data_IF_340100846540
#
_entry.id   IF_340100846540
#
_cell.length_a   1.000
_cell.length_b   1.000
_cell.length_c   1.000
_cell.angle_alpha   90.00
_cell.angle_beta   90.00
_cell.angle_gamma   90.00
#
_symmetry.space_group_name_H-M   'P 1'
#
loop_
_entity.id
_entity.type
_entity.pdbx_description
1 polymer ?
#
# COMPACT_ATOMS: atom_id res chain seq x y z
N UNK A 1 -31.03 19.85 -1.47
CA UNK A 1 -30.68 19.36 -2.80
C UNK A 1 -29.42 19.67 -3.39
N UNK A 2 -28.62 19.41 -3.61
CA UNK A 2 -27.17 19.88 -3.85
C UNK A 2 -26.94 19.59 -5.41
N UNK A 3 -26.89 20.98 -5.77
CA UNK A 3 -26.33 21.08 -7.75
C UNK A 3 -25.14 20.76 -7.48
N UNK A 4 -23.89 19.66 -8.32
CA UNK A 4 -23.08 19.85 -8.80
C UNK A 4 -22.43 21.02 -9.51
N UNK A 5 -21.61 21.49 -9.37
CA UNK A 5 -20.94 23.08 -9.65
C UNK A 5 -19.82 23.00 -10.74
N UNK A 6 -19.29 21.67 -10.46
CA UNK A 6 -18.24 21.40 -11.73
C UNK A 6 -18.49 20.11 -12.17
N UNK A 7 -17.66 19.85 -13.41
CA UNK A 7 -17.20 18.88 -14.28
C UNK A 7 -16.86 17.28 -14.02
N UNK A 8 -15.99 17.66 -13.02
CA UNK A 8 -15.02 16.88 -12.40
C UNK A 8 -15.16 16.85 -10.74
N UNK A 9 -15.22 15.20 -10.14
CA UNK A 9 -14.92 15.15 -8.93
C UNK A 9 -13.75 13.73 -8.87
N UNK A 10 -12.97 14.32 -7.62
CA UNK A 10 -12.22 13.04 -7.46
C UNK A 10 -12.78 12.48 -5.87
N UNK A 11 -13.31 11.46 -5.81
CA UNK A 11 -13.53 11.00 -4.40
C UNK A 11 -12.59 10.07 -3.81
N UNK A 12 -12.24 10.20 -2.67
CA UNK A 12 -11.58 8.42 -1.82
C UNK A 12 -13.35 8.33 -1.41
N UNK A 13 -12.97 6.78 -1.42
CA UNK A 13 -14.40 5.96 -1.74
C UNK A 13 -13.48 5.06 -0.11
N UNK A 14 -14.58 4.79 0.70
CA UNK A 14 -13.88 3.84 1.75
C UNK A 14 -14.46 2.18 1.27
N UNK A 15 -13.23 0.95 0.71
CA UNK A 15 -14.19 0.04 0.00
C UNK A 15 -15.80 -0.42 0.47
N UNK A 16 -15.86 -0.07 1.68
CA UNK A 16 -17.02 -1.35 2.42
C UNK A 16 -18.25 -0.25 1.66
N UNK A 17 -18.13 0.95 1.95
CA UNK A 17 -18.83 1.73 1.90
C UNK A 17 -19.72 1.67 0.15
N UNK A 18 -18.67 1.13 -0.45
CA UNK A 18 -18.94 0.91 -1.82
C UNK A 18 -20.61 0.49 -2.41
N UNK A 19 -20.86 -0.37 -1.83
CA UNK A 19 -21.87 -0.76 -1.49
C UNK A 19 -23.22 0.07 -1.12
N UNK A 20 -22.71 1.31 -0.70
CA UNK A 20 -23.86 2.16 -0.33
C UNK A 20 -23.63 3.13 -1.43
N UNK A 21 -22.56 3.74 -1.48
CA UNK A 21 -22.30 4.98 -3.11
C UNK A 21 -22.43 4.28 -4.38
N UNK A 22 -22.13 3.38 -5.05
CA UNK A 22 -22.27 2.92 -6.32
C UNK A 22 -23.79 2.44 -6.98
N UNK A 23 -24.91 2.51 -6.50
CA UNK A 23 -26.19 2.02 -6.39
C UNK A 23 -26.69 4.24 -6.94
N UNK A 24 -25.61 4.86 -6.42
CA UNK A 24 -26.47 6.08 -6.91
C UNK A 24 -24.92 6.76 -7.64
N UNK A 25 -23.68 6.64 -7.41
CA UNK A 25 -22.66 7.39 -8.24
C UNK A 25 -21.90 6.31 -8.92
N UNK A 26 -21.83 6.44 -9.81
CA UNK A 26 -20.97 5.65 -11.26
C UNK A 26 -19.85 6.44 -11.45
N UNK A 27 -18.80 6.22 -11.28
CA UNK A 27 -17.43 6.77 -11.66
C UNK A 27 -17.16 6.31 -13.41
N UNK A 28 -16.59 7.04 -13.82
CA UNK A 28 -15.94 6.80 -14.85
C UNK A 28 -14.84 5.99 -14.93
N UNK A 29 -14.10 6.81 -13.89
CA UNK A 29 -12.74 5.63 -13.66
C UNK A 29 -12.82 5.81 -12.34
N UNK A 30 -12.59 4.00 -12.00
CA UNK A 30 -12.17 3.66 -10.75
C UNK A 30 -10.68 3.32 -10.52
N UNK A 31 -9.68 4.22 -9.72
CA UNK A 31 -8.18 3.72 -8.83
C UNK A 31 -8.44 2.80 -7.67
N UNK A 32 -7.63 1.69 -8.05
CA UNK A 32 -7.43 0.83 -7.35
C UNK A 32 -6.14 0.48 -6.75
N UNK A 33 -5.34 1.39 -5.64
CA UNK A 33 -4.28 1.21 -5.38
C UNK A 33 -3.70 -0.08 -5.01
N UNK A 34 -4.31 -0.65 -4.64
CA UNK A 34 -3.87 -2.01 -3.21
C UNK A 34 -5.34 -2.20 -2.91
N UNK A 35 -5.42 -3.85 -2.47
CA UNK A 35 -6.03 -4.24 -1.40
C UNK A 35 -5.78 -4.89 -0.22
N UNK A 36 -5.56 -4.20 0.71
CA UNK A 36 -4.89 -5.48 1.86
C UNK A 36 -5.93 -5.66 2.89
N UNK A 37 -6.11 -6.64 3.61
CA UNK A 37 -7.19 -6.88 4.96
C UNK A 37 -7.01 -5.50 5.60
N UNK A 38 -8.10 -5.13 6.23
CA UNK A 38 -8.59 -3.94 6.99
C UNK A 38 -7.76 -4.42 7.89
N UNK A 39 -8.53 -3.14 9.55
CA UNK A 39 -8.41 -3.23 10.54
C UNK A 39 -8.96 -4.50 11.59
N UNK A 40 -8.77 -5.05 12.20
CA UNK A 40 -9.33 -5.94 13.28
C UNK A 40 -10.97 -5.91 13.73
N UNK A 41 -11.07 -4.56 14.10
CA UNK A 41 -12.36 -3.76 14.10
C UNK A 41 -13.09 -4.12 13.37
N UNK A 42 -13.08 -4.02 12.03
CA UNK A 42 -13.64 -4.62 10.91
C UNK A 42 -13.69 -5.35 9.96
N UNK A 43 -13.33 -6.76 10.40
CA UNK A 43 -13.48 -7.61 9.50
C UNK A 43 -12.41 -7.90 8.62
N UNK A 44 -11.35 -8.04 8.78
CA UNK A 44 -9.76 -7.68 7.90
C UNK A 44 -9.56 -8.99 7.19
N UNK A 45 -10.63 -9.48 6.28
CA UNK A 45 -9.93 -10.17 5.25
C UNK A 45 -10.01 -9.66 4.09
N UNK A 46 -8.80 -9.90 3.00
CA UNK A 46 -8.84 -9.13 2.12
C UNK A 46 -9.85 -9.69 0.84
N UNK A 47 -9.79 -10.96 0.97
CA UNK A 47 -11.25 -11.34 0.47
C UNK A 47 -12.53 -11.06 0.67
N UNK A 48 -13.06 -10.57 1.41
CA UNK A 48 -14.18 -9.92 2.63
C UNK A 48 -14.28 -8.34 1.52
N UNK A 49 -12.81 -7.75 1.64
CA UNK A 49 -12.83 -6.78 1.05
C UNK A 49 -13.46 -6.50 -0.50
N UNK A 50 -12.64 -7.26 -0.92
CA UNK A 50 -12.76 -7.81 -2.56
C UNK A 50 -14.00 -8.27 -3.07
N UNK A 51 -14.72 -8.75 -2.32
CA UNK A 51 -16.00 -9.88 -2.61
C UNK A 51 -17.03 -8.33 -2.96
N UNK A 52 -16.65 -7.32 -1.33
CA UNK A 52 -17.88 -6.12 -1.73
C UNK A 52 -17.18 -5.18 -2.81
N UNK A 53 -16.09 -4.86 -3.72
CA UNK A 53 -16.28 -4.48 -4.59
C UNK A 53 -16.31 -4.82 -5.62
N UNK A 54 -16.13 -5.66 -5.97
CA UNK A 54 -16.22 -6.73 -6.64
C UNK A 54 -17.87 -6.87 -7.50
N UNK A 55 -18.71 -7.26 -5.91
CA UNK A 55 -20.03 -7.12 -6.27
C UNK A 55 -21.15 -5.86 -6.87
N UNK A 56 -20.25 -4.47 -6.29
CA UNK A 56 -20.64 -3.70 -6.55
C UNK A 56 -20.05 -2.18 -7.79
N UNK A 57 -19.10 -2.43 -8.10
CA UNK A 57 -18.55 -2.01 -9.08
C UNK A 57 -19.00 -1.55 -10.34
N UNK A 58 -19.76 -0.37 -11.12
CA UNK A 58 -20.75 -0.03 -11.99
C UNK A 58 -20.03 -1.16 -13.15
N UNK A 59 -20.71 -1.57 -14.22
CA UNK A 59 -20.03 -2.69 -15.27
C UNK A 59 -19.46 -1.80 -16.59
N UNK A 60 -19.90 0.06 -16.60
CA UNK A 60 -19.28 0.71 -17.09
C UNK A 60 -18.07 1.51 -16.52
N UNK A 61 -17.93 1.16 -15.59
CA UNK A 61 -16.71 1.97 -15.07
C UNK A 61 -15.38 1.43 -15.72
N UNK A 62 -14.43 2.28 -16.11
CA UNK A 62 -13.24 1.83 -16.33
C UNK A 62 -12.30 1.35 -15.40
N UNK A 63 -11.22 0.49 -15.24
CA UNK A 63 -10.58 0.16 -14.21
C UNK A 63 -9.33 0.55 -14.17
N UNK A 64 -8.65 1.22 -13.07
CA UNK A 64 -7.06 1.04 -13.52
C UNK A 64 -6.64 0.60 -12.14
N UNK A 65 -5.67 -0.46 -12.05
CA UNK A 65 -5.94 -1.32 -11.28
C UNK A 65 -4.45 -2.25 -10.87
N UNK A 66 -3.41 -1.85 -9.51
CA UNK A 66 -2.10 -2.41 -9.70
C UNK A 66 -2.15 -4.16 -9.99
N UNK A 67 -0.89 -4.01 -11.07
CA UNK A 67 -0.74 -5.21 -11.61
C UNK A 67 -0.05 -6.13 -10.56
N UNK A 68 0.86 -5.54 -9.62
CA UNK A 68 1.48 -5.98 -8.27
C UNK A 68 0.73 -6.76 -7.32
N UNK A 69 -0.87 -6.23 -7.46
CA UNK A 69 -1.69 -6.48 -6.45
C UNK A 69 -2.97 -7.56 -7.24
N UNK A 70 -2.22 -8.55 -6.55
CA UNK A 70 -3.14 -10.13 -7.03
C UNK A 70 -4.61 -10.24 -6.12
N UNK A 71 -4.89 -9.25 -5.26
CA UNK A 71 -6.38 -9.12 -4.56
C UNK A 71 -6.89 -8.19 -5.64
N UNK A 72 -6.61 -6.99 -5.82
CA UNK A 72 -7.10 -5.52 -6.49
C UNK A 72 -7.27 -5.99 -8.36
N UNK A 73 -6.24 -6.06 -8.91
CA UNK A 73 -6.11 -7.07 -10.12
C UNK A 73 -7.06 -7.89 -10.53
N UNK A 74 -7.91 -8.71 -9.85
CA UNK A 74 -9.16 -9.64 -10.19
C UNK A 74 -10.37 -8.78 -10.09
N UNK A 75 -10.69 -7.50 -9.94
CA UNK A 75 -12.08 -7.12 -9.38
C UNK A 75 -12.71 -6.89 -11.20
N UNK A 76 -13.84 -6.91 -10.85
CA UNK A 76 -14.91 -7.05 -11.74
C UNK A 76 -14.48 -7.19 -13.34
N UNK A 77 -14.35 -8.64 -13.71
CA UNK A 77 -13.50 -8.69 -14.39
C UNK A 77 -13.98 -8.76 -15.90
N UNK A 78 -15.20 -8.14 -15.93
CA UNK A 78 -16.39 -7.67 -17.08
C UNK A 78 -15.85 -6.60 -17.48
N UNK A 79 -15.03 -5.51 -16.60
CA UNK A 79 -15.11 -4.42 -16.99
C UNK A 79 -13.46 -3.80 -17.90
N UNK A 80 -13.79 -3.05 -18.40
CA UNK A 80 -12.68 -2.40 -18.94
C UNK A 80 -11.42 -1.86 -18.43
N UNK A 81 -10.17 -2.22 -18.50
CA UNK A 81 -9.18 -1.87 -17.55
C UNK A 81 -8.15 -1.44 -17.68
N UNK A 82 -7.10 -0.93 -17.25
CA UNK A 82 -5.88 -1.24 -17.55
C UNK A 82 -5.40 -1.15 -16.02
N UNK A 83 -3.96 -2.00 -15.94
CA UNK A 83 -3.12 -2.15 -15.47
C UNK A 83 -1.86 -1.10 -15.02
N UNK A 84 -1.13 -0.48 -13.80
CA UNK A 84 -0.26 -0.24 -13.99
C UNK A 84 0.73 -1.29 -12.86
N UNK A 85 1.69 -0.64 -12.45
CA UNK A 85 3.18 -1.43 -11.50
C UNK A 85 4.60 -0.90 -11.38
N UNK A 86 5.30 -1.72 -10.93
CA UNK A 86 6.66 -0.96 -10.61
C UNK A 86 7.65 -2.44 -11.46
N UNK A 87 8.02 -2.18 -12.63
CA UNK A 87 9.47 -3.52 -12.66
C UNK A 87 9.91 -3.67 -11.21
N UNK A 88 10.93 -4.68 -11.52
CA UNK A 88 12.25 -4.83 -10.93
C UNK A 88 13.32 -4.07 -10.44
N UNK A 89 13.41 -3.79 -9.77
CA UNK A 89 14.55 -2.81 -9.42
C UNK A 89 15.85 -3.46 -9.24
N UNK A 90 16.93 -3.27 -9.77
CA UNK A 90 18.50 -3.78 -9.52
C UNK A 90 18.65 -3.49 -8.12
N UNK A 91 18.42 -2.96 -7.11
CA UNK A 91 18.94 -2.71 -5.91
C UNK A 91 17.53 -2.52 -5.21
N UNK A 92 16.87 -3.20 -5.44
CA UNK A 92 15.78 -3.26 -4.27
C UNK A 92 15.73 -4.83 -3.32
N UNK A 93 15.33 -4.44 -2.27
CA UNK A 93 14.98 -5.69 -1.35
C UNK A 93 13.53 -6.13 -1.79
N UNK A 94 13.73 -7.57 -1.61
CA UNK A 94 12.58 -8.51 -2.31
C UNK A 94 12.75 -9.75 -1.30
N UNK A 95 11.68 -10.19 -1.45
CA UNK A 95 10.92 -11.44 -0.75
C UNK A 95 11.40 -11.04 0.50
N UNK A 96 11.29 -10.15 1.17
CA UNK A 96 11.31 -10.12 2.72
C UNK A 96 10.37 -11.37 3.82
N UNK A 97 10.43 -12.41 4.94
CA UNK A 97 9.50 -12.80 5.20
C UNK A 97 8.80 -11.79 6.18
N UNK A 98 7.36 -12.07 5.63
CA UNK A 98 6.37 -11.42 6.39
C UNK A 98 5.72 -12.80 7.03
N UNK A 99 5.33 -12.50 7.87
CA UNK A 99 4.10 -13.32 8.75
C UNK A 99 2.84 -13.78 7.91
N UNK A 100 2.50 -12.25 7.36
CA UNK A 100 1.52 -12.80 6.66
C UNK A 100 1.73 -12.12 4.71
N UNK A 101 1.03 -13.62 4.48
CA UNK A 101 0.92 -12.91 2.53
C UNK A 101 -0.80 -13.82 2.48
N UNK A 102 -1.82 -12.41 1.97
CA UNK A 102 -3.02 -12.53 1.69
C UNK A 102 -3.17 -13.78 0.55
N UNK A 103 -2.01 -13.79 -0.58
CA UNK A 103 -1.97 -14.34 -1.80
C UNK A 103 -1.45 -15.71 -1.85
N UNK A 104 -1.48 -16.71 -0.90
CA UNK A 104 -0.34 -17.80 -0.94
C UNK A 104 -1.07 -18.67 -2.19
N UNK A 105 -2.24 -18.86 -2.32
CA UNK A 105 -2.71 -19.32 -2.89
C UNK A 105 -3.28 -19.16 -4.19
N UNK A 106 -3.67 -20.03 -5.52
CA UNK A 106 -3.76 -19.44 -6.86
C UNK A 106 -5.39 -18.84 -6.64
N UNK A 107 -5.65 -18.13 -7.18
CA UNK A 107 -7.04 -17.41 -7.26
C UNK A 107 -8.37 -18.54 -8.41
N UNK A 108 -7.84 -19.16 -9.31
CA UNK A 108 -8.29 -20.25 -10.14
C UNK A 108 -8.42 -21.36 -10.07
N UNK A 109 -6.89 -22.07 -9.44
CA UNK A 109 -6.98 -23.63 -9.12
C UNK A 109 -6.88 -24.03 -7.74
N UNK A 110 -6.41 -22.93 -6.71
CA UNK A 110 -6.52 -23.46 -5.39
C UNK A 110 -4.70 -23.63 -5.13
N UNK A 111 -4.28 -24.36 -5.71
CA UNK A 111 -2.78 -24.59 -6.16
C UNK A 111 -2.00 -23.37 -5.80
N UNK A 112 -0.53 -23.76 -4.24
CA UNK A 112 0.63 -23.04 -4.19
C UNK A 112 0.66 -21.90 -5.66
N UNK A 113 0.74 -20.73 -4.97
CA UNK A 113 1.65 -19.29 -6.22
C UNK A 113 3.12 -19.46 -5.92
N UNK A 114 3.92 -18.96 -6.94
CA UNK A 114 5.33 -18.79 -7.03
C UNK A 114 5.29 -17.44 -7.25
N UNK A 115 6.03 -16.81 -6.44
CA UNK A 115 6.37 -14.89 -6.75
C UNK A 115 7.90 -15.21 -7.37
N UNK A 116 7.14 -14.63 -8.59
CA UNK A 116 8.82 -13.90 -9.30
C UNK A 116 9.93 -13.12 -8.50
N UNK A 117 9.05 -12.11 -7.85
CA UNK A 117 9.35 -11.20 -6.55
C UNK A 117 8.16 -10.90 -6.04
N UNK A 118 8.36 -10.46 -4.50
CA UNK A 118 7.57 -10.09 -3.72
C UNK A 118 8.13 -8.89 -3.13
N UNK A 119 7.87 -7.61 -2.68
CA UNK A 119 7.90 -6.61 -2.13
C UNK A 119 7.81 -6.63 -0.75
N UNK A 120 6.67 -6.53 -0.37
CA UNK A 120 5.62 -6.19 0.86
C UNK A 120 4.20 -6.78 0.49
N UNK A 121 4.36 -7.60 2.05
CA UNK A 121 3.28 -9.07 2.06
C UNK A 121 2.54 -9.76 0.69
N UNK A 122 1.77 -8.97 -0.33
CA UNK A 122 1.32 -10.17 -1.55
C UNK A 122 1.68 -9.38 -2.56
N UNK A 123 2.15 -8.01 -2.15
CA UNK A 123 2.43 -7.43 -3.27
C UNK A 123 3.76 -7.52 -4.16
N UNK A 124 3.58 -7.64 -5.29
CA UNK A 124 4.77 -8.59 -6.37
C UNK A 124 3.99 -9.16 -7.98
N UNK A 125 5.13 -9.72 -8.28
CA UNK A 125 4.42 -10.63 -9.31
C UNK A 125 4.62 -12.00 -9.22
N UNK A 126 3.25 -13.02 -9.32
CA UNK A 126 3.75 -14.05 -9.10
C UNK A 126 2.63 -14.96 -10.17
N UNK A 127 2.82 -16.22 -9.99
CA UNK A 127 2.40 -17.33 -11.51
C UNK A 127 2.13 -18.45 -10.65
N UNK A 128 1.44 -19.27 -11.41
CA UNK A 128 0.65 -20.63 -10.78
C UNK A 128 1.27 -21.90 -11.56
N UNK A 129 2.54 -22.58 -10.90
CA UNK A 129 2.71 -23.93 -12.12
C UNK A 129 2.04 -24.58 -12.48
N UNK A 130 0.90 -25.01 -11.77
CA UNK A 130 -0.27 -25.84 -12.33
C UNK A 130 -1.82 -25.30 -13.39
N UNK A 131 -1.96 -24.04 -13.78
CA UNK A 131 -2.91 -23.66 -14.09
C UNK A 131 -2.44 -22.42 -15.27
N UNK A 132 -1.40 -22.06 -14.96
CA UNK A 132 -0.80 -20.83 -15.76
C UNK A 132 -1.10 -19.69 -15.66
N UNK A 133 -2.10 -19.25 -14.37
CA UNK A 133 -2.39 -18.02 -13.67
C UNK A 133 -1.40 -17.49 -13.42
N UNK A 134 -1.02 -16.15 -13.91
CA UNK A 134 -0.19 -15.13 -13.60
C UNK A 134 -0.69 -13.49 -13.30
N UNK A 135 0.45 -12.53 -12.43
CA UNK A 135 -0.02 -11.35 -12.70
C UNK A 135 0.22 -10.81 -14.15
N UNK A 136 -1.03 -10.31 -14.08
CA UNK A 136 -1.35 -9.32 -15.65
C UNK A 136 0.40 -8.49 -15.71
N UNK A 137 0.06 -7.93 -16.98
CA UNK A 137 1.25 -7.19 -17.49
C UNK A 137 0.77 -5.18 -17.37
N UNK A 138 1.58 -4.83 -17.07
CA UNK A 138 1.17 -3.57 -16.42
C UNK A 138 0.99 -2.37 -17.81
N UNK A 139 0.41 -1.71 -18.12
CA UNK A 139 0.13 -1.42 -19.57
C UNK A 139 0.92 0.42 -19.22
N UNK A 140 0.92 0.57 -17.82
CA UNK A 140 1.69 2.21 -16.86
C UNK A 140 2.82 1.08 -15.77
N UNK A 141 3.73 1.54 -16.35
CA UNK A 141 4.84 0.46 -15.78
C UNK A 141 5.72 1.42 -15.00
N UNK A 142 6.37 1.96 -13.73
CA UNK A 142 7.66 2.26 -13.52
C UNK A 142 8.75 1.17 -14.12
N UNK A 143 9.48 1.63 -14.54
CA UNK A 143 10.77 0.67 -15.29
C UNK A 143 12.13 1.36 -14.57
N UNK A 144 12.15 2.04 -14.46
CA UNK A 144 13.43 2.80 -13.10
C UNK A 144 13.03 3.79 -12.28
N UNK A 145 13.91 3.31 -10.93
CA UNK A 145 13.80 4.73 -9.68
C UNK A 145 14.78 4.91 -9.18
N UNK A 146 14.99 6.30 -9.96
CA UNK A 146 16.17 6.80 -9.53
C UNK A 146 16.72 7.49 -7.86
N UNK A 147 16.87 6.92 -7.29
CA UNK A 147 16.77 7.74 -6.09
C UNK A 147 17.70 8.71 -5.44
N UNK A 148 18.88 8.51 -6.17
CA UNK A 148 19.75 10.13 -6.26
C UNK A 148 19.74 11.13 -7.16
N UNK A 149 18.60 11.20 -7.83
CA UNK A 149 18.28 12.22 -8.73
C UNK A 149 16.33 12.62 -8.04
N UNK A 150 16.21 11.73 -7.66
CA UNK A 150 14.90 11.65 -7.00
C UNK A 150 13.77 12.08 -7.99
N UNK A 151 14.26 10.73 -9.22
CA UNK A 151 13.29 10.99 -10.29
C UNK A 151 12.84 8.95 -10.78
N UNK A 152 11.21 9.29 -11.11
CA UNK A 152 11.51 7.57 -11.93
C UNK A 152 11.29 7.59 -13.56
N UNK A 153 11.44 7.05 -13.87
CA UNK A 153 11.51 6.69 -15.49
C UNK A 153 9.67 5.92 -15.44
N UNK A 154 8.65 5.67 -16.24
CA UNK A 154 7.31 4.94 -16.77
C UNK A 154 7.26 4.67 -18.37
N UNK A 155 6.85 3.66 -18.70
CA UNK A 155 6.48 3.40 -19.45
C UNK A 155 4.80 3.81 -19.72
N UNK A 156 4.41 4.31 -20.42
CA UNK A 156 3.20 4.89 -20.71
C UNK A 156 2.55 4.37 -22.13
N UNK A 157 2.07 3.20 -22.11
CA UNK A 157 1.40 2.00 -22.63
C UNK A 157 2.85 1.88 -24.10
N UNK A 158 3.71 2.08 -23.74
CA UNK A 158 5.09 1.54 -24.26
C UNK A 158 6.23 3.01 -24.38
N UNK A 159 5.37 4.15 -24.31
CA UNK A 159 6.17 5.31 -24.79
C UNK A 159 7.03 6.03 -23.20
N UNK A 160 8.05 5.98 -23.23
CA UNK A 160 8.84 6.48 -21.83
C UNK A 160 8.53 7.91 -21.25
N UNK A 161 8.61 8.25 -20.68
CA UNK A 161 8.68 9.75 -19.66
C UNK A 161 9.02 9.14 -18.41
N UNK A 162 10.01 10.43 -18.10
CA UNK A 162 10.80 10.88 -16.32
C UNK A 162 9.39 11.82 -15.81
N UNK A 163 9.44 11.40 -14.14
CA UNK A 163 8.70 12.47 -13.75
C UNK A 163 9.43 12.53 -12.26
N UNK A 164 9.22 13.59 -11.64
CA UNK A 164 9.83 13.57 -10.47
C UNK A 164 9.20 12.47 -9.75
N UNK A 165 10.00 12.19 -8.20
CA UNK A 165 9.60 10.83 -7.43
C UNK A 165 9.05 12.07 -6.53
N UNK A 166 7.52 11.38 -5.76
CA UNK A 166 7.03 11.74 -4.85
C UNK A 166 7.29 11.24 -4.07
N UNK A 167 8.04 11.36 -2.68
CA UNK A 167 8.12 10.90 -1.76
C UNK A 167 9.10 9.87 -2.09
N UNK A 168 9.63 8.94 -0.76
CA UNK A 168 10.69 8.08 -1.07
C UNK A 168 10.24 6.63 -0.72
N UNK A 169 9.36 6.21 -0.40
CA UNK A 169 8.66 4.36 -0.05
C UNK A 169 8.12 4.19 -1.67
N UNK A 170 8.23 2.87 -1.73
CA UNK A 170 7.81 2.32 -2.54
C UNK A 170 6.46 2.40 -2.92
N UNK A 171 5.49 2.77 -1.63
CA UNK A 171 4.07 3.40 -1.68
C UNK A 171 3.80 4.15 -2.67
N UNK A 172 4.48 5.68 -2.68
CA UNK A 172 4.95 6.41 -2.82
C UNK A 172 4.78 6.40 -4.39
N UNK A 173 6.02 5.54 -4.76
CA UNK A 173 5.56 5.36 -6.40
C UNK A 173 4.44 4.84 -6.89
N UNK A 174 4.10 3.67 -6.01
CA UNK A 174 2.62 3.16 -6.62
C UNK A 174 1.64 4.67 -7.06
N UNK A 175 1.49 4.93 -5.39
CA UNK A 175 0.64 5.84 -5.44
C UNK A 175 0.52 6.79 -7.13
N UNK A 176 1.80 7.33 -7.04
CA UNK A 176 1.92 8.07 -8.33
C UNK A 176 1.70 7.58 -9.69
N UNK A 177 2.12 5.78 -9.74
CA UNK A 177 2.21 5.32 -10.92
C UNK A 177 0.45 5.32 -11.20
N UNK A 178 -0.09 5.05 -10.29
CA UNK A 178 -2.12 4.86 -10.55
C UNK A 178 -2.29 6.18 -10.82
N UNK A 179 -2.08 7.37 -10.18
CA UNK A 179 -2.64 8.51 -10.66
C UNK A 179 -2.04 9.20 -12.20
N UNK A 180 -0.99 8.91 -12.60
CA UNK A 180 -0.27 8.73 -13.58
C UNK A 180 -1.62 8.41 -14.73
N UNK A 181 -1.34 6.61 -14.86
CA UNK A 181 -2.20 5.87 -15.24
C UNK A 181 -3.45 6.23 -15.61
N UNK A 182 -4.07 6.78 -14.63
CA UNK A 182 -5.69 7.20 -14.57
C UNK A 182 -5.82 8.34 -15.12
N UNK A 183 -4.83 9.33 -14.67
CA UNK A 183 -4.93 10.92 -15.98
C UNK A 183 -4.62 10.89 -17.05
N UNK A 184 -3.62 9.46 -17.33
CA UNK A 184 -2.90 9.05 -19.17
C UNK A 184 -4.57 9.18 -20.08
N UNK A 185 -5.48 7.67 -18.89
CA UNK A 185 -6.21 7.31 -19.47
C UNK A 185 -7.56 8.72 -20.15
N UNK A 186 -7.68 9.50 -18.73
CA UNK A 186 -8.55 10.39 -18.34
C UNK A 186 -7.56 11.57 -19.93
N UNK A 187 -7.32 11.67 -20.63
CA UNK A 187 -6.78 12.11 -21.56
C UNK A 187 -5.50 13.34 -21.45
N UNK A 188 -5.05 13.49 -20.09
CA UNK A 188 -3.89 14.35 -19.58
C UNK A 188 -2.35 13.37 -20.55
N UNK A 189 -1.91 14.19 -21.76
CA UNK A 189 -0.77 14.56 -21.84
C UNK A 189 0.59 13.73 -21.05
N UNK A 190 1.23 12.99 -21.51
CA UNK A 190 2.87 13.21 -20.69
C UNK A 190 3.21 14.62 -19.92
N UNK A 191 3.86 15.61 -20.89
CA UNK A 191 4.01 16.74 -20.42
C UNK A 191 2.89 17.66 -19.10
N UNK A 192 1.95 17.36 -19.90
CA UNK A 192 1.17 18.07 -18.73
C UNK A 192 0.75 17.43 -17.42
N UNK A 193 1.15 15.80 -17.43
CA UNK A 193 1.30 14.95 -16.15
C UNK A 193 2.58 15.22 -15.29
N UNK A 194 3.55 15.32 -16.31
CA UNK A 194 5.11 15.92 -15.80
C UNK A 194 5.24 17.29 -15.08
N UNK A 195 4.32 18.33 -15.52
CA UNK A 195 4.32 19.91 -15.10
C UNK A 195 3.11 19.96 -13.82
N UNK A 196 2.72 19.03 -13.60
CA UNK A 196 1.41 19.01 -12.48
C UNK A 196 2.64 18.20 -11.33
N UNK A 197 3.25 16.62 -12.06
CA UNK A 197 3.49 16.03 -10.71
C UNK A 197 5.13 17.23 -10.32
N UNK A 198 5.49 17.48 -10.93
CA UNK A 198 6.51 18.83 -10.60
C UNK A 198 6.19 19.84 -8.90
N UNK A 199 4.72 20.26 -9.28
CA UNK A 199 4.16 21.06 -7.97
C UNK A 199 3.88 20.44 -6.97
N UNK A 200 3.93 18.64 -7.02
CA UNK A 200 3.40 17.85 -5.90
C UNK A 200 4.39 18.39 -4.66
N UNK A 201 3.95 18.08 -3.63
CA UNK A 201 4.54 18.45 -2.11
C UNK A 201 3.85 17.17 -1.36
N UNK A 202 4.60 15.93 -0.70
CA UNK A 202 3.91 14.91 0.39
C UNK A 202 3.01 16.24 1.36
N UNK A 203 1.91 15.63 1.83
CA UNK A 203 1.18 16.28 3.06
C UNK A 203 2.20 15.49 4.05
N UNK A 204 2.46 16.20 4.89
CA UNK A 204 3.61 15.59 6.43
C UNK A 204 2.31 15.57 7.43
N UNK A 205 1.59 14.46 6.80
CA UNK A 205 0.36 14.01 7.92
C UNK A 205 0.78 12.66 9.16
N UNK A 206 1.46 11.89 8.57
CA UNK A 206 1.84 11.12 9.05
C UNK A 206 3.73 10.28 9.60
N UNK A 207 3.71 11.42 8.75
CA UNK A 207 5.67 11.25 9.12
C UNK A 207 6.78 13.28 9.60
N UNK A 208 6.69 12.87 10.46
CA UNK A 208 7.50 13.84 10.34
C UNK A 208 9.31 13.41 10.80
N UNK A 209 10.23 14.28 10.59
CA UNK A 209 11.19 14.39 10.39
C UNK A 209 12.25 15.57 11.27
N UNK A 210 12.54 15.35 12.52
CA UNK A 210 13.14 17.08 12.98
C UNK A 210 14.69 16.08 13.40
N UNK A 211 15.53 17.32 13.28
CA UNK A 211 17.45 17.01 13.71
C UNK A 211 16.84 17.55 15.02
N UNK A 212 17.60 16.61 16.23
CA UNK A 212 18.04 17.56 17.36
C UNK A 212 19.17 17.19 17.74
N UNK A 213 20.34 18.27 17.64
CA UNK A 213 21.40 18.13 18.04
C UNK A 213 22.21 17.06 17.12
N UNK A 214 23.02 16.07 16.95
CA UNK A 214 23.55 14.91 16.37
C UNK A 214 22.66 13.74 16.24
N UNK A 215 21.32 14.10 16.50
CA UNK A 215 19.94 12.88 16.40
C UNK A 215 19.09 13.07 15.35
N UNK A 216 18.81 12.00 14.24
CA UNK A 216 17.66 12.62 13.55
C UNK A 216 16.48 11.30 14.42
N UNK A 217 15.46 12.57 14.47
CA UNK A 217 14.17 11.48 15.05
C UNK A 217 13.17 12.00 14.00
N UNK A 218 12.72 10.66 13.92
CA UNK A 218 11.40 10.09 13.34
C UNK A 218 10.21 9.85 14.00
N UNK A 219 9.08 10.87 13.42
CA UNK A 219 7.99 9.96 13.72
C UNK A 219 7.19 10.10 12.61
N UNK A 220 6.15 8.45 13.39
CA UNK A 220 5.77 7.59 11.90
C UNK A 220 4.66 7.24 12.84
N UNK A 221 3.08 7.34 12.41
CA UNK A 221 2.07 7.27 12.57
C UNK A 221 1.43 6.31 11.66
N UNK A 222 1.38 4.77 12.04
CA UNK A 222 0.82 3.87 11.70
C UNK A 222 -0.64 3.99 11.66
N UNK A 223 -1.43 3.93 10.42
CA UNK A 223 -3.02 3.57 10.99
C UNK A 223 -3.27 2.21 12.12
N UNK A 224 -3.72 2.88 13.34
CA UNK A 224 -4.78 1.92 14.26
C UNK A 224 -5.39 0.78 13.93
N UNK A 225 -4.55 -0.34 14.46
CA UNK A 225 -5.24 -1.88 14.85
C UNK A 225 -4.99 -2.50 12.84
N UNK A 226 -3.79 -1.60 12.29
CA UNK A 226 -3.42 -2.24 11.36
C UNK A 226 -2.03 -3.12 10.57
N UNK A 227 -2.16 -4.45 10.91
CA UNK A 227 -0.86 -4.92 11.30
C UNK A 227 -0.06 -4.78 9.51
N UNK A 228 -0.79 -4.70 8.76
CA UNK A 228 0.17 -4.37 7.35
C UNK A 228 0.81 -2.87 7.27
N UNK A 229 -0.10 -1.70 7.57
CA UNK A 229 0.65 -0.67 7.72
C UNK A 229 1.81 -0.65 9.02
N UNK A 230 1.96 -1.13 9.93
CA UNK A 230 2.94 -1.35 11.19
C UNK A 230 3.96 -2.21 10.40
N UNK A 231 3.74 -3.32 9.92
CA UNK A 231 4.99 -4.03 9.73
C UNK A 231 5.41 -2.98 8.65
N UNK A 232 4.91 -1.97 7.52
CA UNK A 232 5.74 -1.45 6.80
C UNK A 232 6.77 -0.63 7.44
N UNK A 233 6.10 0.21 8.20
CA UNK A 233 6.65 1.10 9.21
C UNK A 233 8.24 -0.06 9.39
N UNK A 234 7.90 -1.17 10.14
CA UNK A 234 9.18 -1.79 10.54
C UNK A 234 10.63 -1.94 9.83
N UNK A 235 9.98 -2.34 8.51
CA UNK A 235 10.30 -2.52 7.18
C UNK A 235 11.36 -1.52 7.05
N UNK A 236 10.77 -0.11 6.92
CA UNK A 236 11.16 0.88 6.44
C UNK A 236 12.31 1.18 8.04
N UNK A 237 12.35 0.95 8.89
CA UNK A 237 13.03 1.28 10.01
C UNK A 237 14.33 0.11 9.85
N UNK A 238 14.22 -0.94 9.86
CA UNK A 238 15.05 -2.02 9.74
C UNK A 238 16.56 -1.60 8.65
N UNK A 239 15.46 -1.08 7.10
CA UNK A 239 16.46 -0.45 5.81
C UNK A 239 17.05 0.84 6.33
N UNK A 240 16.62 1.44 6.71
CA UNK A 240 16.98 3.06 7.36
C UNK A 240 18.56 2.64 7.79
N UNK A 241 19.60 3.44 7.36
CA UNK A 241 20.82 3.65 7.46
C UNK A 241 21.15 3.61 9.12
N UNK A 242 22.35 3.42 9.76
CA UNK A 242 22.79 3.64 10.91
C UNK A 242 22.49 2.87 12.31
N UNK A 243 22.91 3.65 13.16
CA UNK A 243 22.18 2.53 14.40
C UNK A 243 21.42 3.21 14.94
N UNK A 244 20.12 2.93 15.94
CA UNK A 244 18.75 3.70 16.00
C UNK A 244 18.01 2.98 17.30
N UNK A 245 17.45 3.61 17.75
CA UNK A 245 16.30 3.68 18.82
C UNK A 245 14.68 3.31 18.39
N UNK A 246 14.12 2.88 19.11
CA UNK A 246 12.48 2.49 18.51
C UNK A 246 11.83 2.82 19.59
N UNK A 247 10.99 4.38 19.59
CA UNK A 247 9.73 4.02 20.59
C UNK A 247 8.54 3.63 20.21
N UNK A 248 7.77 2.75 20.61
CA UNK A 248 7.01 1.96 20.07
C UNK A 248 5.58 2.59 21.40
N UNK A 249 5.03 3.20 21.01
CA UNK A 249 3.45 3.38 21.89
C UNK A 249 2.17 3.21 21.36
N UNK A 250 1.74 2.32 21.94
CA UNK A 250 -0.12 2.08 22.02
C UNK A 250 -0.84 2.74 22.89
N UNK A 251 -1.90 3.54 22.93
CA UNK A 251 -2.79 3.59 23.53
C UNK A 251 -3.97 3.55 22.98
N UNK A 252 -4.89 3.74 23.99
CA UNK A 252 -6.55 3.74 24.05
C UNK A 252 -7.48 4.61 24.43
N UNK A 253 -6.91 5.52 24.82
CA UNK A 253 -7.08 6.90 25.36
C UNK A 253 -8.09 6.98 24.37
N UNK A 254 -7.97 7.47 23.13
CA UNK A 254 -8.75 7.83 21.92
C UNK A 254 -10.17 7.52 22.00
N UNK A 255 -10.57 6.39 22.60
CA UNK A 255 -11.61 5.66 22.25
C UNK A 255 -12.70 5.76 23.33
N UNK A 256 -13.45 7.07 23.23
CA UNK A 256 -14.50 7.09 24.91
C UNK A 256 -15.37 5.89 24.68
N UNK A 257 -16.02 5.27 23.74
CA UNK A 257 -16.58 4.48 24.43
C UNK A 257 -16.18 2.76 24.47
N UNK A 258 -14.87 2.34 23.92
CA UNK A 258 -14.16 1.43 24.29
C UNK A 258 -13.35 1.07 25.81
N UNK A 259 -13.99 0.35 26.55
CA UNK A 259 -13.62 0.41 27.44
C UNK A 259 -11.50 -0.88 27.64
N UNK A 260 -11.48 -1.83 26.52
CA UNK A 260 -10.19 -1.90 26.15
C UNK A 260 -10.36 -2.23 24.49
N UNK A 261 -8.95 -2.09 24.05
CA UNK A 261 -8.45 -2.08 22.54
C UNK A 261 -8.21 -3.73 22.38
N UNK A 262 -9.13 -4.05 21.00
CA UNK A 262 -8.52 -5.51 20.30
C UNK A 262 -6.85 -5.31 19.86
N UNK A 263 -6.17 -6.02 20.51
CA UNK A 263 -4.74 -6.10 20.27
C UNK A 263 -3.96 -7.22 19.67
N UNK A 264 -5.05 -7.65 19.08
CA UNK A 264 -4.80 -9.73 18.24
C UNK A 264 -3.88 -9.23 16.79
N UNK A 265 -4.53 -7.88 16.57
CA UNK A 265 -3.14 -7.87 15.23
C UNK A 265 -2.08 -7.46 15.37
N UNK A 266 -1.48 -6.89 16.88
CA UNK A 266 0.12 -7.41 17.12
C UNK A 266 0.89 -8.42 16.96
N UNK A 267 0.04 -9.65 16.79
CA UNK A 267 0.27 -10.79 16.15
C UNK A 267 0.44 -10.80 14.71
N UNK A 268 0.07 -10.39 13.94
CA UNK A 268 -0.09 -10.29 12.23
C UNK A 268 0.48 -9.58 12.34
N UNK A 269 1.57 -8.55 12.98
CA UNK A 269 2.89 -7.54 12.42
C UNK A 269 4.28 -8.20 12.78
N UNK A 270 5.01 -7.77 11.60
CA UNK A 270 6.21 -8.17 11.64
C UNK A 270 6.82 -7.34 12.80
N UNK A 271 6.94 -7.72 14.21
CA UNK A 271 7.96 -6.89 14.97
C UNK A 271 9.07 -7.73 14.61
N UNK A 272 9.29 -9.21 13.82
CA UNK A 272 10.70 -9.44 13.57
C UNK A 272 11.64 -8.64 12.60
N UNK A 273 11.30 -7.33 12.43
CA UNK A 273 12.06 -7.11 11.65
C UNK A 273 12.86 -5.73 12.69
N UNK A 274 12.49 -5.81 13.95
CA UNK A 274 12.99 -5.00 14.64
C UNK A 274 13.82 -5.88 15.57
N UNK A 275 13.89 -7.30 15.56
CA UNK A 275 15.38 -7.97 15.77
C UNK A 275 16.55 -7.77 14.55
N UNK A 276 17.53 -6.75 14.52
CA UNK A 276 18.01 -6.28 13.71
C UNK A 276 19.63 -5.83 14.63
N UNK A 277 20.59 -5.74 14.61
CA UNK A 277 21.91 -5.50 15.49
C UNK A 277 22.01 -4.07 14.93
N UNK A 278 21.22 -3.18 14.27
CA UNK A 278 21.16 -1.84 13.87
C UNK A 278 20.50 -1.02 15.05
N UNK A 279 19.24 -1.83 15.39
CA UNK A 279 18.34 -1.35 16.58
C UNK A 279 18.82 -1.92 18.03
N UNK A 280 19.58 -0.65 18.32
CA UNK A 280 19.75 -1.28 19.84
C UNK A 280 19.66 -1.08 20.79
N UNK A 281 18.36 -0.69 20.93
CA UNK A 281 17.10 -0.67 22.11
C UNK A 281 15.90 -0.32 21.25
N UNK A 282 14.95 -0.84 21.74
CA UNK A 282 13.09 -0.54 21.70
C UNK A 282 12.69 -0.82 23.19
N UNK A 283 12.17 0.49 23.22
CA UNK A 283 11.20 1.04 24.01
C UNK A 283 9.65 1.30 24.09
N UNK A 284 9.01 0.14 25.10
CA UNK A 284 7.43 0.51 24.77
C UNK A 284 7.17 1.12 26.12
N UNK A 285 6.19 2.29 25.64
CA UNK A 285 5.10 2.88 25.90
C UNK A 285 3.70 3.50 25.75
N UNK A 286 2.86 3.58 26.58
CA UNK A 286 1.54 3.72 26.48
C UNK A 286 1.06 2.95 27.18
N UNK A 287 -0.73 2.83 27.73
CA UNK A 287 -1.15 2.44 28.44
C UNK A 287 -1.29 0.53 27.97
N UNK A 288 -0.73 0.37 27.23
CA UNK A 288 -0.64 -1.31 26.26
C UNK A 288 0.57 -1.40 26.11
N UNK A 289 1.83 -0.67 26.79
CA UNK A 289 3.29 -1.27 26.67
C UNK A 289 3.35 -2.68 26.67
N UNK A 290 3.05 -3.51 28.12
CA UNK A 290 2.85 -5.04 28.31
C UNK A 290 2.38 -5.81 27.07
N UNK A 291 1.50 -5.82 25.99
CA UNK A 291 1.35 -6.18 25.21
C UNK A 291 2.11 -6.16 24.24
N UNK A 292 3.02 -5.17 23.73
CA UNK A 292 4.21 -5.27 22.71
C UNK A 292 5.31 -5.24 23.64
N UNK A 293 5.44 -5.56 25.11
CA UNK A 293 6.56 -6.14 25.36
C UNK A 293 6.86 -7.71 25.43
N UNK A 294 5.15 -8.56 25.63
CA UNK A 294 5.49 -9.59 25.04
C UNK A 294 5.39 -10.02 23.60
N UNK A 295 5.22 -9.15 22.68
CA UNK A 295 5.07 -9.49 21.15
C UNK A 295 6.57 -9.41 20.73
N UNK A 296 7.22 -8.74 21.28
CA UNK A 296 8.60 -8.32 20.90
C UNK A 296 9.68 -9.60 21.61
N UNK A 297 9.23 -10.10 22.98
CA UNK A 297 9.72 -11.23 23.00
C UNK A 297 9.38 -12.47 22.35
N UNK A 298 8.25 -12.47 21.71
CA UNK A 298 7.85 -13.75 21.04
C UNK A 298 8.95 -13.27 19.43
N UNK A 299 9.24 -11.91 18.88
CA UNK A 299 10.26 -11.85 17.86
C UNK A 299 11.20 -11.77 18.53
N UNK A 300 11.73 -12.39 19.32
CA UNK A 300 12.99 -12.53 19.90
C UNK A 300 14.00 -10.86 20.03
N UNK A 301 13.56 -10.26 20.11
CA UNK A 301 13.62 -8.56 20.40
C UNK A 301 14.28 -8.40 22.07
#
# INVERSE_FOLDING_TARGET
RGKTVKDLAVLELDERSSRLIYPYVHPTYLLCTNLFRDSYKRNAHSEFIFDILDKHIPKQTKLVLNADDLVSARLAKGNDRVYFGIEKQDNEVLNENTIIIDTPLCPECGSRLEYDFRRYHHIGSAHCTKCGFRSPKADYDVTKVNESTGRITMSLKGKQADFKAVGTSVTDTYNLAGAIAVLSEFGLSAEQLKKSVEKLEIVKSRYDEEKIGDKQVIMSVAKGQNPVACSRVFSSIKNHTGKKAVVLMLDDLGDAEETSENTAWIYDTDFEFLNDDSITQVICSGVRRTDYKVRLLLAGV
#
